data_IF_359287038544
#
_entry.id   IF_359287038544
#
_cell.length_a   1.000
_cell.length_b   1.000
_cell.length_c   1.000
_cell.angle_alpha   90.00
_cell.angle_beta   90.00
_cell.angle_gamma   90.00
#
_symmetry.space_group_name_H-M   'P 1'
#
loop_
_entity.id
_entity.type
_entity.pdbx_description
1 polymer ?
#
# COMPACT_ATOMS: atom_id res chain seq x y z
N UNK A 1 67.46 29.61 -39.08
CA UNK A 1 66.72 30.60 -39.41
C UNK A 1 65.47 30.74 -38.44
N UNK A 2 65.90 31.07 -36.95
CA UNK A 2 65.56 31.62 -35.23
C UNK A 2 64.44 32.65 -35.56
N UNK A 3 63.47 32.19 -35.48
CA UNK A 3 62.04 33.10 -34.96
C UNK A 3 61.46 33.04 -33.56
N UNK A 4 61.65 34.08 -32.74
CA UNK A 4 61.16 34.06 -31.93
C UNK A 4 60.03 34.53 -31.48
N UNK A 5 58.85 33.89 -31.07
CA UNK A 5 57.74 34.03 -31.03
C UNK A 5 57.23 34.21 -29.64
N UNK A 6 57.19 35.52 -29.18
CA UNK A 6 56.71 36.08 -27.45
C UNK A 6 55.29 35.79 -27.40
N UNK A 7 55.38 35.26 -26.24
CA UNK A 7 53.35 35.14 -25.55
C UNK A 7 53.17 36.66 -25.57
N UNK A 8 51.90 36.69 -26.35
CA UNK A 8 51.03 37.49 -26.10
C UNK A 8 50.22 37.72 -24.28
N UNK A 9 50.64 38.44 -23.69
CA UNK A 9 49.79 38.72 -21.89
C UNK A 9 48.32 38.72 -22.93
N UNK A 10 47.87 37.66 -21.96
CA UNK A 10 45.84 38.16 -22.18
C UNK A 10 45.51 38.75 -20.82
N UNK A 11 44.90 39.28 -20.80
CA UNK A 11 44.48 40.51 -19.88
C UNK A 11 43.00 39.23 -19.09
N UNK A 12 43.62 39.20 -17.95
CA UNK A 12 42.62 38.48 -16.89
C UNK A 12 41.70 39.85 -16.53
N UNK A 13 40.72 40.12 -16.71
CA UNK A 13 39.43 41.16 -16.16
C UNK A 13 38.93 39.78 -15.29
N UNK A 14 38.99 39.83 -14.32
CA UNK A 14 38.23 38.93 -12.96
C UNK A 14 37.22 40.00 -12.69
N UNK A 15 36.00 40.16 -13.18
CA UNK A 15 34.68 40.52 -12.80
C UNK A 15 34.26 39.86 -12.20
N UNK A 16 34.36 39.66 -11.08
CA UNK A 16 33.18 38.90 -10.27
C UNK A 16 32.25 39.66 -9.89
N UNK A 17 30.94 39.47 -10.73
CA UNK A 17 29.60 39.52 -10.27
C UNK A 17 29.17 38.91 -8.94
N UNK A 18 28.37 39.93 -8.38
CA UNK A 18 27.74 39.00 -7.56
C UNK A 18 26.88 38.30 -7.72
N UNK A 19 26.24 37.71 -7.17
CA UNK A 19 25.44 35.97 -7.75
C UNK A 19 23.85 37.09 -7.54
N UNK A 20 23.18 37.32 -8.44
CA UNK A 20 22.07 37.60 -8.35
C UNK A 20 21.13 36.99 -7.65
N UNK A 21 20.72 37.26 -6.51
CA UNK A 21 19.77 36.82 -5.48
C UNK A 21 18.97 35.73 -6.66
N UNK A 22 18.77 34.30 -6.59
CA UNK A 22 17.91 33.65 -7.04
C UNK A 22 16.28 34.44 -6.66
N UNK A 23 15.72 34.34 -7.13
CA UNK A 23 14.61 34.86 -7.02
C UNK A 23 13.46 33.34 -6.26
N UNK A 24 13.62 32.96 -5.31
CA UNK A 24 13.04 31.59 -5.12
C UNK A 24 11.35 31.59 -5.48
N UNK A 25 11.22 30.86 -6.96
CA UNK A 25 10.17 30.85 -7.58
C UNK A 25 9.24 29.67 -6.23
N UNK A 26 8.21 30.97 -6.15
CA UNK A 26 6.96 30.36 -5.26
C UNK A 26 6.35 28.63 -5.66
N UNK A 27 6.97 27.65 -4.90
CA UNK A 27 6.51 26.63 -4.89
C UNK A 27 5.23 26.48 -4.55
N UNK A 28 4.40 26.62 -5.79
CA UNK A 28 3.01 26.32 -5.40
C UNK A 28 2.69 24.96 -4.47
N UNK A 29 2.28 24.82 -3.16
CA UNK A 29 1.97 23.68 -2.31
C UNK A 29 1.47 23.32 -2.92
N UNK A 30 1.69 22.21 -3.64
CA UNK A 30 0.67 20.85 -3.73
C UNK A 30 -0.06 20.35 -2.86
N UNK A 31 -1.58 20.44 -2.68
CA UNK A 31 -2.39 19.91 -1.20
C UNK A 31 -3.40 19.11 -1.76
N UNK A 32 -3.76 18.08 -1.32
CA UNK A 32 -4.37 17.12 -1.55
C UNK A 32 -5.51 16.85 -0.23
N UNK A 33 -7.06 17.72 -0.48
CA UNK A 33 -7.92 17.52 0.27
C UNK A 33 -8.34 16.52 0.50
N UNK A 34 -8.86 15.97 1.90
CA UNK A 34 -9.63 15.01 2.55
C UNK A 34 -10.79 15.24 2.90
N UNK A 35 -11.84 13.85 2.83
CA UNK A 35 -12.89 14.67 3.49
C UNK A 35 -13.21 14.26 4.96
N UNK A 36 -11.87 14.25 5.37
CA UNK A 36 -11.79 14.62 6.92
C UNK A 36 -11.11 15.94 7.72
N UNK A 37 -12.35 16.73 8.32
CA UNK A 37 -11.97 17.87 8.59
C UNK A 37 -11.05 18.25 9.96
N UNK A 38 -10.88 16.60 10.91
CA UNK A 38 -9.80 16.48 11.87
C UNK A 38 -8.41 16.12 11.19
N UNK A 39 -8.50 15.49 10.42
CA UNK A 39 -7.34 15.37 9.30
C UNK A 39 -6.47 16.96 8.84
N UNK A 40 -7.27 17.07 8.13
CA UNK A 40 -7.09 18.78 7.71
C UNK A 40 -6.62 19.89 8.68
N UNK A 41 -7.10 19.89 10.02
CA UNK A 41 -6.94 20.56 11.11
C UNK A 41 -5.19 19.99 11.58
N UNK A 42 -5.16 18.69 11.54
CA UNK A 42 -4.09 18.09 12.09
C UNK A 42 -2.78 18.61 11.07
N UNK A 43 -2.89 18.27 9.69
CA UNK A 43 -1.87 17.98 8.93
C UNK A 43 -1.39 19.68 8.80
N UNK A 44 -1.82 20.47 8.77
CA UNK A 44 -1.50 21.77 8.83
C UNK A 44 -0.88 22.40 10.47
N UNK A 45 -0.80 21.21 11.69
CA UNK A 45 -0.71 21.67 12.90
C UNK A 45 0.87 21.20 13.19
N UNK A 46 1.72 21.78 13.90
CA UNK A 46 2.95 21.53 14.42
C UNK A 46 3.13 20.51 14.72
N UNK A 47 1.69 19.97 15.42
CA UNK A 47 2.33 18.28 15.68
C UNK A 47 2.19 17.26 14.74
N UNK A 48 1.78 17.62 13.31
CA UNK A 48 1.79 17.14 12.26
C UNK A 48 3.16 17.33 11.48
N UNK A 49 3.72 18.24 11.53
CA UNK A 49 5.10 18.28 11.35
C UNK A 49 6.21 17.61 12.12
N UNK A 50 6.06 17.48 14.01
CA UNK A 50 6.97 16.88 14.41
C UNK A 50 6.28 15.52 14.90
N UNK A 51 5.35 14.88 13.73
CA UNK A 51 5.26 13.69 14.23
C UNK A 51 6.25 12.59 14.04
N UNK A 52 6.31 11.94 15.16
CA UNK A 52 7.39 10.48 14.71
C UNK A 52 7.78 10.04 13.63
N UNK A 53 6.32 9.35 12.70
CA UNK A 53 6.36 8.77 12.19
C UNK A 53 7.29 9.39 10.45
N UNK A 54 6.25 11.10 10.61
CA UNK A 54 6.66 12.06 9.72
C UNK A 54 7.95 12.48 9.86
N UNK A 55 8.71 12.84 11.14
CA UNK A 55 10.31 13.14 10.92
C UNK A 55 10.67 12.32 10.64
N UNK A 56 10.81 10.59 10.87
CA UNK A 56 11.73 9.88 9.93
C UNK A 56 11.75 9.52 9.13
N UNK A 57 10.29 9.98 8.12
CA UNK A 57 10.15 10.11 6.88
C UNK A 57 11.03 11.24 6.37
N UNK A 58 10.91 12.20 6.36
CA UNK A 58 11.59 13.22 6.55
C UNK A 58 13.33 12.90 6.22
N UNK A 59 13.27 12.43 7.34
CA UNK A 59 14.84 12.20 8.00
C UNK A 59 15.43 11.28 6.62
N UNK A 60 14.49 10.21 6.39
CA UNK A 60 14.75 9.26 4.88
C UNK A 60 15.26 10.23 4.05
N UNK A 61 14.47 10.57 3.60
CA UNK A 61 14.40 11.49 2.38
C UNK A 61 15.44 12.71 2.29
N UNK A 62 15.75 13.08 3.32
CA UNK A 62 17.19 14.11 3.50
C UNK A 62 18.47 13.32 3.43
N UNK A 63 18.35 12.01 4.07
CA UNK A 63 19.69 11.08 3.31
C UNK A 63 20.20 11.23 4.93
N UNK A 64 19.92 11.65 5.78
CA UNK A 64 20.40 12.03 6.81
C UNK A 64 21.25 10.87 7.63
N UNK A 65 20.66 9.61 7.01
CA UNK A 65 21.72 8.13 7.22
C UNK A 65 22.42 7.84 6.86
N UNK A 66 23.65 9.10 5.97
CA UNK A 66 24.79 8.86 5.69
C UNK A 66 25.20 7.72 4.25
N UNK A 67 24.03 7.24 3.89
CA UNK A 67 24.08 6.68 2.25
C UNK A 67 24.72 7.51 0.98
N UNK A 68 24.16 8.72 1.18
CA UNK A 68 24.36 9.42 -0.35
C UNK A 68 24.81 10.68 0.23
N UNK A 69 25.82 11.83 -0.07
CA UNK A 69 25.31 12.64 0.55
C UNK A 69 25.32 14.04 -0.93
N UNK A 70 24.70 13.38 -1.92
CA UNK A 70 24.08 14.22 -2.96
C UNK A 70 23.72 15.46 -2.66
N UNK A 71 23.70 16.40 -3.52
CA UNK A 71 22.95 17.64 -3.36
C UNK A 71 21.35 17.53 -3.54
N UNK A 72 21.50 18.61 -1.68
CA UNK A 72 19.40 17.78 -1.39
C UNK A 72 18.56 19.00 -2.78
N UNK A 73 18.31 18.23 -3.58
CA UNK A 73 17.39 18.61 -4.42
C UNK A 73 15.98 18.88 -4.34
N UNK A 74 15.22 19.55 -3.97
CA UNK A 74 13.58 19.76 -3.40
C UNK A 74 13.17 18.48 -4.39
N UNK A 75 12.22 17.93 -4.22
CA UNK A 75 11.20 17.16 -4.31
C UNK A 75 10.66 17.42 -6.14
N UNK A 76 10.10 19.01 -5.74
CA UNK A 76 9.53 19.54 -7.03
C UNK A 76 10.56 19.59 -8.34
N UNK A 77 12.02 19.82 -7.79
CA UNK A 77 12.74 20.02 -8.81
C UNK A 77 13.06 18.67 -9.41
N UNK A 78 13.18 17.37 -8.58
CA UNK A 78 12.91 15.75 -8.93
C UNK A 78 11.80 15.73 -10.06
N UNK A 79 10.60 16.46 -9.73
CA UNK A 79 9.39 16.11 -10.59
C UNK A 79 8.68 15.19 -10.13
N UNK A 80 8.66 15.60 -8.35
CA UNK A 80 8.39 13.99 -7.27
C UNK A 80 7.53 14.50 -6.97
N UNK A 81 6.54 16.44 -6.65
CA UNK A 81 6.12 17.14 -5.97
C UNK A 81 4.85 16.43 -5.69
N UNK A 82 4.29 16.55 -6.73
CA UNK A 82 3.00 15.75 -6.30
C UNK A 82 2.70 14.30 -5.24
N UNK A 83 3.61 13.19 -5.89
CA UNK A 83 3.88 12.17 -5.51
C UNK A 83 4.30 12.16 -3.54
N UNK A 84 5.57 13.55 -3.23
CA UNK A 84 6.22 13.36 -1.63
C UNK A 84 4.97 14.37 -1.26
N UNK A 85 4.01 14.88 -1.72
CA UNK A 85 2.61 15.65 -0.99
C UNK A 85 1.67 14.59 -0.64
N UNK A 86 1.65 13.63 -1.19
CA UNK A 86 0.64 12.14 -1.18
C UNK A 86 0.89 11.42 0.35
N UNK A 87 2.30 10.80 -0.13
CA UNK A 87 3.08 10.19 0.65
C UNK A 87 3.49 10.85 1.98
N UNK A 88 3.48 12.53 2.06
CA UNK A 88 3.83 12.98 3.12
C UNK A 88 2.59 12.83 4.53
N UNK A 89 1.37 13.32 3.53
CA UNK A 89 0.17 13.69 3.98
C UNK A 89 -0.32 12.27 4.24
N UNK A 90 -0.08 11.21 3.95
CA UNK A 90 -0.43 9.55 4.29
C UNK A 90 0.53 9.20 5.68
N UNK A 91 1.47 10.07 5.44
CA UNK A 91 2.56 9.42 7.05
C UNK A 91 2.13 10.31 7.88
N UNK A 92 1.88 11.17 7.95
CA UNK A 92 0.75 12.70 8.73
C UNK A 92 -0.36 11.84 9.03
N UNK A 93 -1.21 10.76 8.59
CA UNK A 93 -2.20 10.58 8.48
C UNK A 93 -2.07 9.47 9.42
N UNK A 94 -0.76 8.82 9.53
CA UNK A 94 -0.30 7.30 10.48
C UNK A 94 -0.37 7.88 11.76
N UNK A 95 0.40 9.49 11.77
CA UNK A 95 0.83 9.63 13.05
C UNK A 95 -0.55 9.96 13.76
N UNK A 96 -1.52 10.48 13.29
CA UNK A 96 -2.86 11.11 14.11
C UNK A 96 -3.50 9.70 14.01
N UNK A 97 -3.68 8.68 13.70
CA UNK A 97 -3.84 7.25 13.82
C UNK A 97 -3.50 7.00 14.92
N UNK A 98 -1.49 6.93 15.69
CA UNK A 98 -1.33 6.30 16.32
C UNK A 98 -1.95 7.10 17.62
N UNK A 99 -2.00 8.74 17.47
CA UNK A 99 -2.54 9.22 18.60
C UNK A 99 -3.61 8.71 19.34
N UNK A 100 -4.85 8.55 18.10
CA UNK A 100 -6.14 8.45 18.52
C UNK A 100 -6.16 6.94 19.15
N UNK A 101 -5.30 5.82 18.54
CA UNK A 101 -5.30 4.88 19.71
C UNK A 101 -4.48 5.12 21.02
N UNK A 102 -3.62 5.70 21.42
CA UNK A 102 -3.13 6.35 22.44
C UNK A 102 -4.42 7.07 23.17
N UNK A 103 -5.47 7.21 22.54
CA UNK A 103 -6.62 8.37 23.23
C UNK A 103 -6.31 9.44 23.29
N UNK A 104 -5.48 10.08 22.46
CA UNK A 104 -4.48 11.40 22.49
C UNK A 104 -5.15 12.30 21.27
N UNK A 105 -6.59 11.62 20.99
CA UNK A 105 -6.77 12.90 19.52
C UNK A 105 -8.41 11.44 19.78
N UNK A 106 -9.28 13.20 19.63
CA UNK A 106 -11.03 12.32 19.43
C UNK A 106 -11.17 12.21 17.90
N UNK A 107 -10.66 12.00 16.89
CA UNK A 107 -11.00 11.53 15.54
C UNK A 107 -11.48 10.76 15.48
N UNK A 108 -12.37 10.27 14.90
CA UNK A 108 -13.73 9.21 14.53
C UNK A 108 -12.90 7.90 13.93
N UNK A 109 -12.49 6.42 13.83
CA UNK A 109 -12.25 5.51 13.40
C UNK A 109 -12.68 5.58 11.69
N UNK A 110 -13.93 5.94 11.45
CA UNK A 110 -14.66 5.89 10.27
C UNK A 110 -14.09 7.72 9.28
N UNK A 111 -13.76 8.55 10.26
CA UNK A 111 -13.33 9.75 9.80
C UNK A 111 -11.96 9.37 9.04
N UNK A 112 -11.23 8.90 10.12
CA UNK A 112 -9.77 8.66 9.16
C UNK A 112 -9.77 7.63 8.42
N UNK A 113 -10.40 6.49 8.51
CA UNK A 113 -10.49 5.72 7.49
C UNK A 113 -10.82 6.50 5.92
N UNK A 114 -12.27 7.71 5.64
CA UNK A 114 -12.47 8.17 4.66
C UNK A 114 -11.23 9.02 3.85
N UNK A 115 -10.34 9.61 5.47
CA UNK A 115 -9.17 9.86 5.09
C UNK A 115 -8.27 9.13 4.08
N UNK A 116 -7.85 7.99 4.63
CA UNK A 116 -7.40 7.26 4.20
C UNK A 116 -7.15 6.93 2.73
N UNK A 117 -8.65 7.01 2.21
CA UNK A 117 -8.36 6.39 1.28
C UNK A 117 -8.74 7.46 -0.09
N UNK A 118 -8.81 8.59 0.75
CA UNK A 118 -9.05 9.72 -0.32
C UNK A 118 -7.34 10.06 -1.17
N UNK A 119 -6.42 10.03 0.40
CA UNK A 119 -5.07 10.10 0.00
C UNK A 119 -4.65 8.68 -0.85
N UNK A 120 -4.64 8.03 -0.47
CA UNK A 120 -4.80 6.77 -1.43
C UNK A 120 -4.94 7.07 -2.88
N UNK A 121 -6.17 7.21 -3.22
CA UNK A 121 -6.13 7.55 -4.80
C UNK A 121 -5.56 8.62 -4.89
N UNK A 122 -5.08 9.39 -3.73
CA UNK A 122 -4.53 10.93 -4.43
C UNK A 122 -3.01 10.18 -5.35
N UNK A 123 -2.27 9.53 -4.11
CA UNK A 123 -1.17 8.39 -4.66
C UNK A 123 -0.84 7.99 -5.60
N UNK A 124 -2.57 7.10 -6.16
CA UNK A 124 -2.57 6.21 -7.27
C UNK A 124 -2.86 7.27 -7.94
N UNK A 125 -2.91 8.32 -8.43
CA UNK A 125 -3.00 9.41 -9.42
C UNK A 125 -1.68 9.98 -9.89
N UNK A 126 -1.19 10.31 -8.75
CA UNK A 126 0.21 10.91 -8.26
C UNK A 126 1.50 10.20 -8.99
N UNK A 127 1.28 8.77 -8.58
CA UNK A 127 2.10 7.62 -9.49
C UNK A 127 1.92 7.15 -10.84
N UNK A 128 0.71 7.20 -11.10
CA UNK A 128 0.17 7.22 -12.46
C UNK A 128 0.89 8.06 -13.91
N UNK A 129 0.73 9.25 -12.63
CA UNK A 129 1.10 10.65 -13.79
C UNK A 129 3.06 10.57 -14.11
N UNK A 130 3.53 9.49 -13.22
CA UNK A 130 5.33 9.30 -13.48
C UNK A 130 5.66 8.78 -14.78
N UNK A 131 6.49 9.59 -15.28
CA UNK A 131 6.99 8.98 -16.72
C UNK A 131 7.29 7.97 -16.56
N UNK A 132 6.66 6.83 -17.36
CA UNK A 132 6.77 4.88 -17.51
C UNK A 132 8.02 5.09 -18.28
N UNK A 133 8.43 6.13 -18.98
CA UNK A 133 9.87 5.79 -19.98
C UNK A 133 11.01 6.41 -19.06
N UNK A 134 12.03 5.32 -19.25
CA UNK A 134 13.39 6.06 -19.08
C UNK A 134 13.62 7.33 -19.58
N UNK A 135 14.29 8.15 -18.38
CA UNK A 135 14.48 9.00 -18.70
C UNK A 135 15.14 10.02 -19.93
N UNK A 136 15.17 10.62 -20.94
CA UNK A 136 16.15 10.84 -21.96
C UNK A 136 17.43 11.10 -21.47
N UNK A 137 18.72 11.08 -22.23
CA UNK A 137 20.09 10.64 -22.22
C UNK A 137 20.37 11.88 -21.68
N UNK A 138 19.28 12.76 -21.64
CA UNK A 138 19.89 14.36 -21.50
C UNK A 138 19.96 15.00 -19.94
N UNK A 139 19.08 14.31 -18.92
CA UNK A 139 19.32 14.62 -17.69
C UNK A 139 20.88 14.53 -16.91
N UNK A 140 21.12 14.73 -16.26
CA UNK A 140 21.88 14.31 -15.39
C UNK A 140 21.90 13.48 -14.80
N UNK A 141 22.98 12.36 -14.52
CA UNK A 141 23.05 11.38 -14.16
C UNK A 141 22.57 11.14 -12.61
N UNK A 142 23.00 12.48 -11.59
CA UNK A 142 23.00 12.47 -10.20
C UNK A 142 21.43 12.96 -10.31
N UNK A 143 20.57 14.02 -10.75
CA UNK A 143 19.48 14.18 -10.88
C UNK A 143 18.58 12.60 -10.73
N UNK A 144 18.88 11.97 -11.67
CA UNK A 144 17.89 10.84 -11.93
C UNK A 144 18.44 9.34 -11.10
N UNK A 145 19.18 9.52 -10.17
CA UNK A 145 19.45 8.29 -9.21
C UNK A 145 19.41 8.93 -7.78
N UNK A 146 19.35 10.17 -7.95
CA UNK A 146 18.72 11.12 -7.11
C UNK A 146 16.55 11.17 -6.84
N UNK A 147 16.27 11.39 -7.89
CA UNK A 147 15.30 10.68 -8.03
C UNK A 147 14.34 9.23 -7.89
N UNK A 148 15.00 8.09 -8.44
CA UNK A 148 14.64 6.82 -8.24
C UNK A 148 15.13 6.48 -6.92
N UNK A 149 16.15 7.19 -6.02
CA UNK A 149 16.09 6.94 -4.52
C UNK A 149 14.97 7.27 -3.48
N UNK A 150 14.71 8.51 -4.16
CA UNK A 150 13.77 9.09 -3.62
C UNK A 150 12.29 8.15 -3.28
N UNK A 151 11.93 8.03 -5.00
CA UNK A 151 10.27 7.07 -5.54
C UNK A 151 11.30 5.78 -4.16
N UNK A 152 12.04 5.02 -4.45
CA UNK A 152 12.06 3.92 -3.91
C UNK A 152 11.98 3.85 -2.42
N UNK A 153 12.56 5.43 -1.79
CA UNK A 153 12.04 5.50 -0.25
C UNK A 153 10.34 5.77 0.54
N UNK A 154 10.05 6.67 -1.06
CA UNK A 154 8.44 6.74 -0.50
C UNK A 154 7.69 5.67 -0.48
N UNK A 155 8.06 4.50 -1.74
CA UNK A 155 7.50 3.43 -1.97
C UNK A 155 7.59 2.69 -0.83
N UNK A 156 8.96 2.26 -0.17
CA UNK A 156 9.14 0.98 0.90
C UNK A 156 8.09 1.97 2.35
N UNK A 157 8.19 3.03 2.51
CA UNK A 157 7.33 4.14 3.60
C UNK A 157 5.72 3.85 3.53
N UNK A 158 4.90 3.56 2.09
CA UNK A 158 3.77 3.75 1.90
C UNK A 158 3.55 2.18 1.87
N UNK A 159 4.41 1.41 1.59
CA UNK A 159 4.33 -0.79 1.82
C UNK A 159 4.11 -0.34 3.19
N UNK A 160 5.12 -0.20 3.53
CA UNK A 160 5.09 -0.21 5.22
C UNK A 160 3.96 0.00 5.90
N UNK A 161 3.02 0.91 5.83
CA UNK A 161 2.60 1.81 6.77
C UNK A 161 1.37 1.54 6.14
N UNK A 162 0.70 0.95 4.64
CA UNK A 162 -0.47 1.18 4.63
C UNK A 162 -0.70 -0.90 3.50
N UNK A 163 -0.28 -0.43 2.49
CA UNK A 163 0.09 -1.60 1.26
C UNK A 163 0.98 -1.58 0.31
N UNK A 164 1.25 -2.72 -0.32
CA UNK A 164 2.35 -2.43 -1.24
C UNK A 164 1.50 -2.10 -2.43
N UNK A 165 0.86 -2.90 -3.06
CA UNK A 165 -0.21 -3.12 -4.21
C UNK A 165 -0.77 -1.70 -4.33
N UNK A 166 -0.78 -0.67 -5.07
CA UNK A 166 -1.86 0.95 -5.58
C UNK A 166 -2.86 0.24 -5.84
N UNK A 167 -3.83 -0.63 -4.95
CA UNK A 167 -5.30 -0.55 -5.66
C UNK A 167 -6.36 0.54 -5.07
N UNK A 168 -6.51 1.24 -6.07
CA UNK A 168 -7.48 2.17 -5.89
C UNK A 168 -8.39 1.87 -5.80
N UNK A 169 -9.82 2.52 -5.21
CA UNK A 169 -11.38 2.65 -5.15
C UNK A 169 -11.86 2.29 -6.42
N UNK A 170 -11.51 2.71 -7.57
CA UNK A 170 -11.95 2.35 -8.85
C UNK A 170 -11.59 1.08 -9.38
N UNK A 171 -10.50 0.45 -8.86
CA UNK A 171 -10.00 -0.55 -9.09
C UNK A 171 -10.66 -1.58 -8.34
N UNK A 172 -10.62 -1.63 -6.98
CA UNK A 172 -11.42 -2.36 -6.30
C UNK A 172 -12.88 -2.68 -6.48
N UNK A 173 -13.87 -1.29 -6.86
CA UNK A 173 -15.15 -1.79 -7.33
C UNK A 173 -15.11 -2.39 -8.71
N UNK A 174 -14.03 -2.29 -9.68
CA UNK A 174 -13.76 -2.73 -10.87
C UNK A 174 -13.73 -3.80 -10.40
N UNK A 175 -13.07 -4.65 -9.67
CA UNK A 175 -12.78 -5.75 -9.38
C UNK A 175 -13.78 -6.72 -8.67
N UNK A 176 -14.76 -5.98 -7.82
CA UNK A 176 -16.15 -6.77 -6.81
C UNK A 176 -16.99 -6.84 -8.36
N UNK A 177 -17.17 -5.90 -8.91
CA UNK A 177 -18.31 -6.29 -10.15
C UNK A 177 -17.94 -6.98 -11.08
N UNK A 178 -16.95 -7.52 -11.42
CA UNK A 178 -15.75 -8.75 -11.90
C UNK A 178 -16.16 -9.79 -11.15
N UNK A 179 -15.83 -10.29 -9.97
CA UNK A 179 -16.07 -11.48 -9.36
C UNK A 179 -17.76 -11.07 -9.01
N UNK A 180 -18.59 -10.53 -8.99
CA UNK A 180 -19.95 -10.43 -9.01
C UNK A 180 -20.51 -11.32 -10.53
N UNK A 181 -19.90 -11.08 -11.40
CA UNK A 181 -20.28 -11.31 -12.90
C UNK A 181 -20.05 -12.76 -13.16
N UNK A 182 -19.04 -13.49 -12.26
CA UNK A 182 -18.73 -14.35 -12.06
C UNK A 182 -19.36 -15.65 -11.15
N UNK A 183 -19.73 -14.85 -10.19
CA UNK A 183 -20.54 -15.34 -9.21
C UNK A 183 -21.38 -15.54 -8.56
N UNK A 184 -22.49 -16.30 -8.63
CA UNK A 184 -23.65 -15.78 -8.38
C UNK A 184 -23.67 -15.69 -6.59
N UNK A 185 -24.24 -14.79 -5.89
CA UNK A 185 -24.74 -14.17 -4.50
C UNK A 185 -23.35 -13.41 -4.05
N UNK A 186 -23.43 -12.96 -2.46
CA UNK A 186 -22.76 -12.08 -2.17
C UNK A 186 -21.19 -12.62 -1.92
N UNK A 187 -20.01 -11.08 -2.09
CA UNK A 187 -18.59 -12.02 -2.11
C UNK A 187 -18.02 -11.56 -1.02
N UNK A 188 -17.30 -12.68 -0.48
CA UNK A 188 -16.65 -12.22 0.89
C UNK A 188 -14.96 -12.54 0.67
N UNK A 189 -14.51 -10.78 0.72
CA UNK A 189 -12.86 -11.56 0.93
C UNK A 189 -12.53 -11.64 2.08
N UNK A 190 -11.10 -12.68 2.06
CA UNK A 190 -10.68 -13.07 3.01
C UNK A 190 -8.84 -12.33 2.71
N UNK A 191 -8.39 -12.23 4.04
CA UNK A 191 -7.34 -11.39 3.90
C UNK A 191 -6.43 -11.98 4.90
N UNK A 192 -5.48 -13.05 5.08
CA UNK A 192 -4.39 -13.57 5.83
C UNK A 192 -3.54 -12.41 6.45
N UNK A 193 -3.03 -11.97 5.37
CA UNK A 193 -1.52 -10.72 5.33
C UNK A 193 -2.07 -9.83 5.35
N UNK A 194 -3.02 -8.96 6.17
CA UNK A 194 -4.05 -8.29 5.37
C UNK A 194 -3.45 -6.17 5.94
N UNK A 195 -1.80 -6.83 6.41
CA UNK A 195 -1.31 -5.93 6.51
C UNK A 195 -2.24 -4.46 7.57
N UNK A 196 -1.99 -3.48 7.21
CA UNK A 196 -2.92 -2.56 8.22
C UNK A 196 -4.97 -2.30 7.77
N UNK A 197 -5.07 -3.37 6.73
CA UNK A 197 -6.10 -3.35 6.62
C UNK A 197 -6.67 -2.53 5.22
N UNK A 198 -6.10 -1.71 4.73
CA UNK A 198 -6.19 -0.74 4.05
C UNK A 198 -6.95 -1.16 2.50
N UNK A 199 -6.69 -2.21 2.13
CA UNK A 199 -7.62 -2.91 1.14
C UNK A 199 -8.62 -3.24 1.61
N UNK A 200 -8.44 -4.15 2.52
CA UNK A 200 -10.02 -4.36 3.46
C UNK A 200 -10.57 -3.29 3.37
N UNK A 201 -10.21 -1.87 3.54
CA UNK A 201 -11.23 -1.27 3.92
C UNK A 201 -11.96 -0.68 2.17
N UNK A 202 -11.22 -0.29 1.40
CA UNK A 202 -11.66 -0.14 0.34
C UNK A 202 -12.56 -0.89 -0.75
N UNK A 203 -12.44 -2.69 -0.01
CA UNK A 203 -13.35 -3.57 -0.73
C UNK A 203 -14.21 -3.63 0.25
N UNK A 204 -14.36 -2.98 1.31
CA UNK A 204 -15.86 -2.50 2.10
C UNK A 204 -16.53 -1.41 1.22
N UNK A 205 -15.84 -0.52 0.73
CA UNK A 205 -16.73 1.09 0.39
C UNK A 205 -17.15 0.31 -0.64
N UNK A 206 -16.46 -0.47 -1.78
CA UNK A 206 -16.93 -1.12 -2.83
C UNK A 206 -17.95 -1.82 -2.39
N UNK A 207 -18.65 -2.14 -1.63
CA UNK A 207 -19.77 -3.37 -0.78
C UNK A 207 -19.35 -4.54 -0.71
N UNK A 208 -18.33 -4.56 -0.39
CA UNK A 208 -17.89 -6.09 -0.23
C UNK A 208 -18.05 -6.92 1.38
N UNK A 209 -17.57 -7.73 1.69
CA UNK A 209 -18.02 -8.51 3.41
C UNK A 209 -15.89 -8.56 3.02
N UNK A 210 -15.75 -8.56 4.35
CA UNK A 210 -14.32 -8.41 4.20
C UNK A 210 -14.03 -9.44 5.59
N UNK A 211 -12.94 -10.32 5.46
CA UNK A 211 -12.20 -11.05 6.79
C UNK A 211 -10.95 -11.00 6.86
N UNK A 212 -10.40 -9.99 7.89
CA UNK A 212 -9.34 -9.70 8.25
C UNK A 212 -7.90 -10.50 8.96
N UNK A 213 -6.89 -10.84 8.94
CA UNK A 213 -6.32 -11.73 10.03
C UNK A 213 -4.98 -10.79 9.62
N UNK A 214 -3.88 -10.78 10.56
CA UNK A 214 -2.57 -10.54 10.70
C UNK A 214 -1.85 -10.87 11.69
N UNK A 215 -0.73 -11.49 11.58
CA UNK A 215 -0.32 -12.33 13.16
C UNK A 215 0.63 -11.14 13.69
N UNK A 216 1.17 -9.72 12.79
CA UNK A 216 2.04 -9.01 13.04
C UNK A 216 0.85 -7.89 13.20
N UNK A 217 1.08 -7.30 14.53
CA UNK A 217 0.57 -6.05 15.10
C UNK A 217 0.69 -4.63 13.79
N UNK A 218 -0.14 -4.29 13.12
CA UNK A 218 -0.02 -3.48 12.28
C UNK A 218 0.46 -3.86 10.57
N UNK A 219 0.96 -5.06 10.64
CA UNK A 219 1.08 -5.69 9.22
C UNK A 219 2.27 -6.01 8.90
N UNK A 220 2.90 -6.20 7.49
CA UNK A 220 3.43 -6.95 6.86
C UNK A 220 5.18 -6.90 7.26
N UNK A 221 6.22 -7.64 7.45
CA UNK A 221 7.51 -6.76 8.13
C UNK A 221 8.63 -7.82 7.17
N UNK A 222 8.87 -7.38 6.05
CA UNK A 222 9.76 -7.45 4.95
C UNK A 222 11.03 -6.30 5.70
N UNK A 223 11.55 -6.92 6.64
CA UNK A 223 13.20 -7.23 6.35
C UNK A 223 13.97 -6.07 6.57
N UNK A 224 13.77 -4.59 6.40
CA UNK A 224 14.11 -3.55 6.08
C UNK A 224 14.84 -2.71 8.01
N UNK A 225 15.76 -3.57 8.70
CA UNK A 225 15.76 -2.88 9.74
C UNK A 225 15.15 -2.21 10.38
N UNK A 226 14.22 -2.17 10.61
CA UNK A 226 12.94 -0.85 11.64
C UNK A 226 12.37 -1.85 12.42
N UNK A 227 13.22 -2.95 13.14
CA UNK A 227 12.44 -3.21 14.42
C UNK A 227 11.59 -2.64 15.77
N UNK A 228 11.92 -1.41 15.32
CA UNK A 228 11.21 -0.84 16.72
C UNK A 228 9.71 0.47 15.54
N UNK A 229 10.04 0.21 14.24
CA UNK A 229 9.15 1.50 13.58
C UNK A 229 7.19 0.94 13.64
N UNK A 230 7.12 -0.65 13.82
CA UNK A 230 6.05 -1.17 13.44
C UNK A 230 5.31 -1.04 14.64
N UNK A 231 6.20 -1.95 15.99
CA UNK A 231 5.59 -1.98 17.13
C UNK A 231 4.14 -1.15 17.35
N UNK A 232 4.58 0.38 17.23
CA UNK A 232 3.50 1.54 17.74
C UNK A 232 2.17 1.79 16.69
N UNK A 233 2.80 1.46 15.00
CA UNK A 233 1.79 1.82 13.69
C UNK A 233 0.11 0.64 13.89
N UNK A 234 0.61 -0.10 15.04
CA UNK A 234 -0.04 -1.22 14.38
C UNK A 234 -1.10 -2.12 15.82
N UNK A 235 -1.30 -1.31 16.63
CA UNK A 235 -2.52 -1.74 17.46
C UNK A 235 -3.79 -1.31 17.01
N UNK A 236 -4.66 -2.20 16.45
CA UNK A 236 -5.77 -2.41 16.51
C UNK A 236 -6.26 -1.25 18.12
N UNK A 237 -6.39 0.14 18.13
CA UNK A 237 -6.50 0.67 19.19
C UNK A 237 -6.09 -0.35 20.18
N UNK A 238 -6.40 -0.43 21.82
CA UNK A 238 -6.44 -0.28 22.79
C UNK A 238 -6.39 -2.29 22.59
N UNK A 239 -5.84 -3.10 22.53
CA UNK A 239 -6.17 -4.06 23.01
C UNK A 239 -7.03 -4.33 24.17
N UNK A 240 -8.37 -3.98 24.58
CA UNK A 240 -9.48 -4.10 25.15
C UNK A 240 -9.66 -5.76 24.04
N UNK A 241 -9.36 -6.78 25.06
CA UNK A 241 -9.66 -7.57 25.63
C UNK A 241 -10.84 -8.40 25.34
N UNK A 242 -11.49 -7.40 26.80
CA UNK A 242 -12.68 -7.00 27.29
C UNK A 242 -13.97 -6.60 26.47
N UNK A 243 -14.74 -7.00 26.42
CA UNK A 243 -16.00 -6.80 25.42
C UNK A 243 -16.02 -5.69 24.50
N UNK A 244 -15.54 -5.37 23.25
CA UNK A 244 -16.59 -4.98 22.20
C UNK A 244 -17.40 -6.03 22.19
N UNK A 245 -18.55 -5.45 21.74
CA UNK A 245 -19.96 -6.29 21.71
C UNK A 245 -19.91 -6.84 20.26
N UNK A 246 -20.08 -7.86 20.29
CA UNK A 246 -20.02 -8.59 18.97
C UNK A 246 -21.55 -8.38 18.31
N UNK A 247 -21.25 -6.66 17.30
CA UNK A 247 -21.89 -6.47 16.61
C UNK A 247 -22.46 -7.50 15.26
N UNK A 248 -22.84 -8.15 15.72
CA UNK A 248 -24.58 -9.10 15.35
C UNK A 248 -24.44 -7.24 13.81
N UNK A 249 -23.53 -7.53 12.90
CA UNK A 249 -23.74 -6.56 12.05
C UNK A 249 -24.82 -7.07 10.87
N UNK A 250 -26.13 -6.62 11.08
CA UNK A 250 -27.17 -6.45 9.95
C UNK A 250 -26.71 -5.86 9.21
N UNK A 251 -26.18 -5.91 7.90
CA UNK A 251 -25.98 -5.87 7.28
C UNK A 251 -27.21 -4.85 6.27
N UNK A 252 -26.95 -3.03 6.20
CA UNK A 252 -28.46 -2.37 6.11
C UNK A 252 -28.33 -2.55 4.63
N UNK A 253 -28.66 -3.13 4.17
CA UNK A 253 -28.99 -3.66 2.43
C UNK A 253 -29.64 -2.09 2.29
N UNK A 254 -28.95 -1.65 1.65
CA UNK A 254 -29.46 0.27 0.87
C UNK A 254 -28.76 1.20 1.17
N UNK A 255 -28.23 1.11 2.05
CA UNK A 255 -26.62 2.32 2.67
C UNK A 255 -25.47 2.10 2.20
N UNK A 256 -24.97 3.39 1.56
CA UNK A 256 -23.54 3.01 1.26
C UNK A 256 -22.85 3.20 2.89
N UNK A 257 -22.13 2.01 2.68
CA UNK A 257 -21.40 1.73 4.05
C UNK A 257 -20.87 2.75 4.67
N UNK A 258 -20.63 3.15 5.46
CA UNK A 258 -19.39 4.65 6.28
C UNK A 258 -18.07 3.38 6.24
N UNK A 259 -17.14 4.40 5.80
CA UNK A 259 -16.08 3.67 5.31
C UNK A 259 -15.23 3.49 6.56
N UNK A 260 -15.52 2.79 7.24
CA UNK A 260 -15.18 1.71 8.37
C UNK A 260 -14.25 1.44 8.44
N UNK A 261 -12.71 0.95 9.00
CA UNK A 261 -11.68 0.04 8.97
C UNK A 261 -12.33 -1.15 9.78
N UNK A 262 -12.34 -2.55 8.99
CA UNK A 262 -12.61 -3.77 9.74
C UNK A 262 -11.99 -4.31 11.09
N UNK A 263 -12.22 -4.52 12.00
CA UNK A 263 -11.70 -5.64 12.76
C UNK A 263 -10.75 -6.34 11.74
N UNK A 264 -9.71 -6.33 12.66
CA UNK A 264 -8.48 -7.53 12.37
C UNK A 264 -8.19 -8.01 13.24
N UNK A 265 -8.00 -9.57 13.23
CA UNK A 265 -8.15 -11.03 13.68
C UNK A 265 -6.36 -10.80 14.16
N UNK A 266 -6.25 -10.65 14.95
CA UNK A 266 -4.35 -10.56 15.89
C UNK A 266 -4.10 -12.06 15.91
N UNK A 267 -4.29 -13.15 14.52
CA UNK A 267 -4.13 -14.37 14.82
C UNK A 267 -2.74 -14.22 13.72
N UNK A 268 -1.91 -15.68 14.19
CA UNK A 268 -1.12 -16.16 12.99
C UNK A 268 -1.99 -17.36 12.71
N UNK A 269 -2.56 -17.17 11.32
CA UNK A 269 -3.24 -17.77 10.46
C UNK A 269 -2.46 -19.24 9.54
N UNK A 270 -1.36 -18.96 9.89
CA UNK A 270 -0.21 -19.91 9.37
C UNK A 270 -0.10 -20.68 10.17
N UNK A 271 -0.19 -21.01 11.64
CA UNK A 271 0.76 -21.71 12.27
C UNK A 271 -0.11 -23.32 12.74
N UNK A 272 0.10 -23.94 12.92
CA UNK A 272 -0.74 -25.39 12.92
C UNK A 272 -1.93 -25.46 14.32
N UNK A 273 -2.25 -24.48 14.99
CA UNK A 273 -2.92 -24.33 16.38
C UNK A 273 -4.44 -24.50 15.88
N UNK A 274 -4.95 -24.62 17.10
CA UNK A 274 -6.17 -25.02 17.00
C UNK A 274 -7.11 -23.54 16.60
N UNK A 275 -6.89 -22.39 16.79
CA UNK A 275 -7.23 -20.95 16.63
C UNK A 275 -7.03 -20.52 14.86
N UNK A 276 -5.85 -20.91 14.20
CA UNK A 276 -5.66 -20.62 13.14
C UNK A 276 -6.61 -21.94 12.24
N UNK A 277 -7.01 -23.60 13.00
CA UNK A 277 -7.01 -24.00 11.86
C UNK A 277 -9.12 -24.13 11.93
N UNK A 278 -9.45 -23.28 13.35
CA UNK A 278 -10.75 -22.63 13.56
C UNK A 278 -10.91 -21.49 12.79
N UNK A 279 -9.96 -20.29 12.24
CA UNK A 279 -10.23 -19.63 11.69
C UNK A 279 -10.27 -19.93 9.73
N UNK A 280 -9.61 -20.66 9.64
CA UNK A 280 -9.77 -21.30 7.99
C UNK A 280 -11.32 -22.69 8.15
N UNK A 281 -11.40 -23.15 9.17
CA UNK A 281 -12.63 -23.61 8.82
C UNK A 281 -13.95 -22.66 8.70
N UNK A 282 -13.99 -20.96 9.56
CA UNK A 282 -14.88 -20.39 8.97
C UNK A 282 -15.21 -19.75 7.89
N UNK A 283 -13.61 -19.24 7.70
CA UNK A 283 -13.48 -18.33 6.90
C UNK A 283 -12.80 -19.15 5.09
N UNK A 284 -11.90 -19.90 5.00
CA UNK A 284 -11.90 -20.27 4.27
C UNK A 284 -11.40 -20.96 3.08
N UNK A 285 -13.48 -20.89 2.99
CA UNK A 285 -14.27 -21.66 1.81
C UNK A 285 -14.40 -22.98 2.07
N UNK A 286 -16.40 -23.10 1.69
CA UNK A 286 -15.92 -24.31 1.87
C UNK A 286 -17.49 -24.73 0.66
N UNK A 287 -16.84 -24.03 -0.60
CA UNK A 287 -17.67 -23.95 -1.69
C UNK A 287 -17.81 -25.19 -2.43
N UNK A 288 -18.06 -26.75 -1.73
CA UNK A 288 -18.88 -27.58 -2.36
C UNK A 288 -20.00 -27.00 -2.54
N UNK A 289 -20.08 -27.23 -4.40
CA UNK A 289 -21.35 -27.16 -4.76
C UNK A 289 -22.86 -27.78 -3.85
N UNK A 290 -23.29 -27.16 -3.18
CA UNK A 290 -24.10 -27.95 -2.41
C UNK A 290 -25.42 -27.98 -3.60
N UNK A 291 -26.19 -29.31 -3.80
CA UNK A 291 -27.54 -29.18 -4.47
C UNK A 291 -28.63 -28.47 -4.45
N UNK A 292 -28.97 -27.95 -2.73
CA UNK A 292 -29.71 -27.43 -2.43
C UNK A 292 -29.89 -26.15 -2.89
N UNK A 293 -31.16 -25.90 -4.52
CA UNK A 293 -30.91 -24.83 -4.69
C UNK A 293 -31.44 -23.58 -3.64
N UNK A 294 -31.63 -23.86 -2.64
CA UNK A 294 -31.61 -22.61 -1.17
C UNK A 294 -30.48 -21.43 -0.47
N UNK A 295 -29.40 -22.57 -1.16
CA UNK A 295 -28.28 -21.92 -1.11
C UNK A 295 -27.88 -20.92 -2.00
N UNK A 296 -28.71 -20.20 -2.92
CA UNK A 296 -28.12 -18.64 -3.43
C UNK A 296 -27.51 -17.77 -2.71
N UNK A 297 -28.11 -17.91 -1.06
CA UNK A 297 -27.48 -17.19 -0.26
C UNK A 297 -26.21 -17.14 0.65
N UNK A 298 -25.32 -18.41 0.10
CA UNK A 298 -24.04 -17.96 0.80
C UNK A 298 -23.32 -17.60 -0.02
N UNK A 299 -22.52 -16.87 1.05
CA UNK A 299 -21.87 -15.27 0.45
C UNK A 299 -19.80 -16.54 -0.30
N UNK A 300 -19.39 -16.14 -1.51
CA UNK A 300 -18.80 -16.92 -1.91
C UNK A 300 -17.09 -16.44 -1.23
N UNK A 301 -16.41 -16.36 -1.27
CA UNK A 301 -15.46 -16.68 -0.21
C UNK A 301 -14.11 -16.17 -1.28
N UNK A 302 -13.60 -15.42 -1.58
CA UNK A 302 -12.30 -14.90 -2.25
C UNK A 302 -10.93 -14.65 -1.30
N UNK A 303 -10.39 -15.50 -1.69
CA UNK A 303 -8.72 -15.26 -1.13
C UNK A 303 -8.04 -13.72 -1.60
N UNK A 304 -7.93 -12.91 -0.87
CA UNK A 304 -6.86 -11.85 -0.95
C UNK A 304 -5.50 -12.19 -0.44
N UNK A 305 -4.98 -11.85 -1.70
CA UNK A 305 -3.20 -11.79 -1.39
C UNK A 305 -2.35 -10.84 -2.29
N UNK A 306 -1.96 -9.95 -1.04
CA UNK A 306 -1.75 -8.73 -1.62
C UNK A 306 0.07 -8.94 -1.57
N UNK A 307 0.98 -9.05 -2.23
CA UNK A 307 1.99 -8.68 -1.97
C UNK A 307 3.01 -9.77 -1.05
N UNK A 308 2.42 -11.11 -0.91
CA UNK A 308 2.92 -11.99 -0.04
C UNK A 308 4.31 -12.05 -0.27
N UNK A 309 5.37 -12.05 1.54
CA UNK A 309 6.95 -11.73 0.93
C UNK A 309 7.15 -12.68 0.01
N UNK A 310 8.31 -12.52 0.12
CA UNK A 310 9.44 -13.82 -1.15
C UNK A 310 10.00 -14.40 -0.13
N UNK A 311 10.80 -15.76 -0.89
CA UNK A 311 11.85 -16.43 -0.05
C UNK A 311 12.26 -16.11 1.46
N UNK A 312 13.07 -16.29 2.21
CA UNK A 312 12.21 -17.78 2.31
C UNK A 312 11.00 -18.19 3.03
N UNK A 313 10.34 -16.93 3.18
CA UNK A 313 9.08 -16.99 3.50
C UNK A 313 7.76 -18.13 2.37
N UNK A 314 7.23 -19.11 3.32
CA UNK A 314 5.91 -19.76 2.55
C UNK A 314 4.47 -19.60 2.90
N UNK A 315 4.03 -18.42 3.35
CA UNK A 315 3.41 -18.03 3.56
C UNK A 315 1.91 -17.95 2.54
N UNK A 316 2.26 -17.52 1.42
CA UNK A 316 1.94 -17.81 -0.14
C UNK A 316 1.37 -19.02 -0.11
N UNK A 317 2.34 -20.20 -0.35
CA UNK A 317 2.18 -20.83 -0.49
C UNK A 317 1.03 -22.31 0.40
N UNK A 318 1.25 -21.77 1.72
CA UNK A 318 0.43 -22.01 3.12
C UNK A 318 -0.55 -21.62 2.90
N UNK A 319 -0.97 -20.69 2.45
CA UNK A 319 -2.26 -20.03 2.14
C UNK A 319 -2.88 -20.81 0.85
N UNK A 320 -2.58 -20.89 0.09
CA UNK A 320 -3.40 -21.51 -1.29
C UNK A 320 -3.60 -22.80 -0.89
N UNK A 321 -2.72 -24.14 -0.23
CA UNK A 321 -3.25 -25.58 0.30
C UNK A 321 -4.53 -25.18 1.36
N UNK A 322 -4.12 -24.15 2.36
CA UNK A 322 -4.99 -24.08 3.69
C UNK A 322 -6.66 -23.97 3.08
N UNK A 323 -6.53 -22.93 1.73
CA UNK A 323 -7.68 -22.00 1.16
C UNK A 323 -8.58 -22.83 0.51
N UNK A 324 -9.72 -23.25 0.25
CA UNK A 324 -11.17 -24.54 0.20
C UNK A 324 -11.60 -23.56 -0.95
N UNK A 325 -11.69 -22.34 -0.96
CA UNK A 325 -12.73 -21.74 -1.89
C UNK A 325 -11.84 -21.57 -3.36
N UNK A 326 -12.50 -21.24 -4.52
CA UNK A 326 -12.37 -21.00 -5.82
C UNK A 326 -11.74 -19.69 -6.47
N UNK A 327 -11.69 -18.91 -5.86
CA UNK A 327 -11.27 -17.38 -5.84
C UNK A 327 -10.39 -16.95 -5.58
N UNK A 328 -9.33 -16.54 -6.38
CA UNK A 328 -8.00 -16.02 -5.62
C UNK A 328 -7.43 -14.48 -6.40
N UNK A 329 -7.62 -13.33 -5.25
CA UNK A 329 -7.34 -12.19 -6.09
C UNK A 329 -5.59 -11.90 -5.60
N UNK A 330 -4.76 -12.07 -6.37
CA UNK A 330 -3.62 -11.68 -6.13
C UNK A 330 -3.45 -10.38 -6.68
N UNK A 331 -2.75 -9.87 -5.79
CA UNK A 331 -1.72 -8.49 -6.31
C UNK A 331 -0.43 -8.49 -6.05
N UNK A 332 0.67 -8.18 -6.50
CA UNK A 332 1.78 -8.25 -6.61
C UNK A 332 2.44 -8.71 -8.24
N UNK A 333 3.59 -9.16 -8.19
CA UNK A 333 4.50 -9.64 -9.61
C UNK A 333 4.96 -10.75 -10.01
N UNK A 334 4.32 -11.26 -10.91
CA UNK A 334 3.84 -12.78 -11.81
C UNK A 334 5.41 -13.16 -11.76
N UNK A 335 5.94 -14.11 -10.88
CA UNK A 335 7.17 -14.62 -10.68
C UNK A 335 8.34 -13.49 -10.54
N UNK A 336 7.76 -12.41 -9.95
CA UNK A 336 9.06 -11.50 -9.28
C UNK A 336 9.21 -11.55 -8.07
N UNK A 337 9.28 -10.05 -7.62
CA UNK A 337 9.81 -10.09 -6.07
C UNK A 337 8.68 -10.21 -4.42
N UNK A 338 7.81 -10.97 -5.28
CA UNK A 338 6.34 -11.51 -3.91
C UNK A 338 6.27 -12.92 -4.69
N UNK A 339 6.28 -13.41 -3.18
CA UNK A 339 5.81 -14.87 -2.96
C UNK A 339 7.39 -15.67 -3.12
N UNK A 340 7.18 -17.01 -2.75
CA UNK A 340 7.85 -18.32 -3.43
C UNK A 340 7.56 -18.53 -4.47
N UNK A 341 8.70 -19.45 -5.28
CA UNK A 341 8.78 -20.03 -6.72
C UNK A 341 7.63 -21.30 -6.18
N UNK A 342 7.70 -22.02 -5.69
CA UNK A 342 6.39 -23.21 -5.51
C UNK A 342 5.04 -22.59 -4.87
N UNK A 343 4.58 -21.00 -4.80
CA UNK A 343 3.55 -20.45 -4.77
C UNK A 343 3.19 -20.51 -6.23
N UNK A 344 3.67 -20.22 -7.26
CA UNK A 344 3.69 -20.07 -8.61
C UNK A 344 3.40 -21.22 -8.90
N UNK A 345 4.20 -22.01 -8.80
CA UNK A 345 4.00 -23.75 -9.44
C UNK A 345 2.62 -24.20 -8.89
N UNK A 346 2.10 -23.36 -7.86
CA UNK A 346 0.76 -24.26 -7.08
C UNK A 346 -0.46 -23.42 -7.93
N UNK A 347 -0.21 -22.26 -8.68
CA UNK A 347 -1.14 -20.84 -9.11
C UNK A 347 -0.90 -21.99 -10.55
N UNK A 348 0.20 -21.97 -11.29
CA UNK A 348 0.09 -22.69 -12.80
C UNK A 348 -0.63 -23.89 -13.06
N UNK A 349 -0.78 -24.83 -12.13
CA UNK A 349 -1.08 -26.23 -11.90
C UNK A 349 -2.15 -25.88 -11.66
N UNK A 350 -2.97 -25.52 -10.60
CA UNK A 350 -4.47 -25.46 -10.36
C UNK A 350 -5.26 -24.22 -10.30
N UNK A 351 -4.92 -23.70 -11.40
CA UNK A 351 -5.28 -21.78 -11.02
C UNK A 351 -5.52 -21.46 -12.97
N UNK A 352 -6.38 -20.48 -13.15
CA UNK A 352 -6.17 -20.17 -14.47
C UNK A 352 -6.69 -18.55 -13.97
N UNK A 353 -5.89 -17.82 -14.73
CA UNK A 353 -6.20 -16.40 -14.99
C UNK A 353 -7.64 -15.99 -15.57
N UNK A 354 -8.46 -15.39 -14.59
CA UNK A 354 -9.23 -14.92 -15.27
C UNK A 354 -9.33 -14.13 -16.06
N UNK A 355 -8.65 -12.70 -15.20
CA UNK A 355 -8.90 -11.45 -15.17
C UNK A 355 -7.08 -10.71 -14.68
N UNK A 356 -6.86 -9.80 -15.62
CA UNK A 356 -5.86 -9.09 -15.02
C UNK A 356 -6.39 -7.52 -14.65
N UNK A 357 -6.12 -6.77 -13.89
CA UNK A 357 -6.20 -5.37 -13.66
C UNK A 357 -5.00 -4.85 -13.35
N UNK A 358 -4.83 -3.81 -14.17
CA UNK A 358 -3.55 -2.81 -14.08
C UNK A 358 -4.04 -1.74 -13.05
N UNK A 359 -2.55 -1.48 -12.50
CA UNK A 359 -2.24 -0.97 -11.14
C UNK A 359 -1.52 0.52 -11.55
N UNK A 360 -1.60 1.32 -10.86
CA UNK A 360 -0.79 2.30 -10.74
C UNK A 360 0.49 1.64 -10.09
N UNK A 361 1.32 1.69 -11.06
CA UNK A 361 3.07 1.23 -10.89
C UNK A 361 4.11 2.00 -10.15
N UNK A 362 4.93 1.59 -8.95
CA UNK A 362 5.96 2.47 -9.13
C UNK A 362 6.81 2.55 -9.88
N UNK A 363 7.86 3.33 -10.03
CA UNK A 363 8.92 3.30 -11.17
C UNK A 363 9.92 1.73 -10.43
N UNK A 364 10.21 0.87 -11.48
CA UNK A 364 11.14 -0.24 -11.19
C UNK A 364 9.90 -1.67 -10.82
N UNK A 365 8.20 -1.37 -10.74
CA UNK A 365 7.66 -2.61 -10.45
C UNK A 365 7.28 -2.78 -11.80
N UNK A 366 6.37 -3.89 -11.50
CA UNK A 366 5.57 -4.74 -12.79
C UNK A 366 4.43 -5.50 -11.23
N UNK A 367 4.12 -4.34 -10.95
CA UNK A 367 2.81 -4.91 -10.24
C UNK A 367 1.62 -5.03 -11.16
N UNK A 368 0.54 -5.95 -10.45
CA UNK A 368 -0.59 -5.83 -11.25
C UNK A 368 -1.58 -6.72 -9.96
N UNK A 369 -3.25 -6.09 -10.41
CA UNK A 369 -3.86 -7.21 -9.33
C UNK A 369 -4.78 -8.65 -10.59
N UNK A 370 -4.41 -9.78 -10.07
CA UNK A 370 -4.69 -10.75 -10.89
C UNK A 370 -5.87 -11.39 -9.91
N UNK A 371 -6.84 -11.74 -10.90
CA UNK A 371 -8.43 -12.45 -10.78
C UNK A 371 -7.82 -14.04 -10.97
N UNK A 372 -8.31 -14.75 -10.43
CA UNK A 372 -7.83 -16.16 -10.30
C UNK A 372 -9.12 -17.31 -10.07
N UNK A 373 -9.14 -17.80 -10.78
CA UNK A 373 -9.97 -19.10 -10.64
C UNK A 373 -9.41 -20.52 -10.15
N UNK A 374 -10.12 -21.12 -9.07
CA UNK A 374 -9.18 -22.51 -9.22
C UNK A 374 -10.00 -23.83 -10.49
N UNK A 375 -8.65 -24.64 -11.01
CA UNK A 375 -9.32 -25.22 -12.15
C UNK A 375 -10.03 -26.40 -11.40
N UNK A 376 -11.06 -26.94 -12.37
CA UNK A 376 -11.50 -27.89 -12.00
C UNK A 376 -10.90 -28.75 -11.80
N UNK A 377 -11.14 -30.34 -10.59
CA UNK A 377 -10.32 -31.20 -10.71
C UNK A 377 -10.97 -32.18 -11.83
N UNK A 378 -10.32 -32.32 -12.69
CA UNK A 378 -10.61 -33.20 -13.97
C UNK A 378 -10.70 -35.01 -13.50
N UNK A 379 -11.60 -35.48 -13.12
CA UNK A 379 -12.03 -36.69 -12.41
C UNK A 379 -11.25 -37.88 -13.28
N UNK A 380 -10.22 -38.32 -12.76
CA UNK A 380 -9.02 -39.14 -13.29
C UNK A 380 -9.60 -40.74 -12.72
#
# INVERSE_FOLDING_TARGET
ALSDEEPEHCPSTSSSAAPAAAQSAEETEVSFPTSSPSFERFRTSLRAQHGPLFARFTALLTGERGISSGANLGMSTLGLGKVSAAVSAMVQLADLRLQQQNGSVVATADELGLAAVDLFDALCSAVKELPSSAPEVTASFEAESARAAALFRMKDTISSLYAWGLMSRATCGALLATVKAEVKGAVKFIDPITGTGLHGLLLREAGAEVVLADSVAGGSTQSSGSDMYIHHCSSTGPTAMADFPKSSSAIAVGGAAAAAWAPIEMLDVFDCGPEANNWWLLHGGSDKPTTDDNDAEKAMSVLLLSFPPPPPSSVAEATLRRFQGHWLLFVGEWRGCTGAPGFFDLLDAGWERVQTFELPRWPMMEDSAYLLRRRPVEAV
#
